data_IF_794736651765
#
_entry.id   IF_794736651765
#
_cell.length_a   1.000
_cell.length_b   1.000
_cell.length_c   1.000
_cell.angle_alpha   90.00
_cell.angle_beta   90.00
_cell.angle_gamma   90.00
#
_symmetry.space_group_name_H-M   'P 1'
#
loop_
_entity.id
_entity.type
_entity.pdbx_description
1 polymer ?
#
# COMPACT_ATOMS: atom_id res chain seq x y z
N UNK A 1 -33.17 77.73 -1.09
CA UNK A 1 -33.39 76.52 -2.02
C UNK A 1 -32.97 74.95 -1.40
N UNK A 2 -32.98 74.30 -0.35
CA UNK A 2 -33.89 73.47 0.43
C UNK A 2 -33.97 72.47 -0.96
N UNK A 3 -34.18 71.70 -0.76
CA UNK A 3 -34.41 70.19 -1.23
C UNK A 3 -33.54 68.97 -0.94
N UNK A 4 -33.54 67.57 -0.63
CA UNK A 4 -34.20 66.76 0.42
C UNK A 4 -33.57 65.70 0.80
N UNK A 5 -33.17 64.91 2.19
CA UNK A 5 -33.32 64.04 2.22
C UNK A 5 -34.34 62.81 1.90
N UNK A 6 -34.02 61.59 1.65
CA UNK A 6 -35.06 60.67 2.10
C UNK A 6 -34.42 59.17 2.46
N UNK A 7 -33.98 58.37 3.33
CA UNK A 7 -33.78 57.56 3.48
C UNK A 7 -34.42 56.08 2.91
N UNK A 8 -33.40 55.22 2.92
CA UNK A 8 -34.19 53.89 2.62
C UNK A 8 -33.51 53.25 3.39
N UNK A 9 -33.61 53.08 4.92
CA UNK A 9 -33.01 51.80 5.47
C UNK A 9 -33.29 50.47 5.04
N UNK A 10 -32.43 49.53 5.07
CA UNK A 10 -32.48 47.98 4.61
C UNK A 10 -31.66 47.27 5.82
N UNK A 11 -32.63 46.90 7.03
CA UNK A 11 -31.87 45.94 7.91
C UNK A 11 -30.94 44.78 7.34
N UNK A 12 -30.00 44.79 7.97
CA UNK A 12 -28.91 43.63 7.91
C UNK A 12 -29.49 42.63 8.59
N UNK A 13 -29.79 41.05 8.30
CA UNK A 13 -30.00 39.71 9.02
C UNK A 13 -28.97 39.49 9.46
N UNK A 14 -28.96 39.65 10.76
CA UNK A 14 -27.75 38.61 11.55
C UNK A 14 -27.70 37.30 11.18
N UNK A 15 -26.54 36.97 10.88
CA UNK A 15 -26.61 35.71 10.27
C UNK A 15 -25.17 35.14 11.26
N UNK A 16 -25.95 35.17 12.75
CA UNK A 16 -24.99 33.62 13.19
C UNK A 16 -26.02 32.81 13.82
N UNK A 17 -26.11 31.57 12.67
CA UNK A 17 -26.39 30.10 13.08
C UNK A 17 -25.29 29.56 13.25
N UNK A 18 -24.82 28.96 13.65
CA UNK A 18 -23.57 27.89 14.75
C UNK A 18 -23.77 27.02 13.34
N UNK A 19 -22.98 26.71 12.69
CA UNK A 19 -23.04 25.10 11.95
C UNK A 19 -23.11 24.49 13.18
N UNK A 20 -24.33 23.62 13.27
CA UNK A 20 -24.24 22.45 14.07
C UNK A 20 -22.50 21.67 13.24
N UNK A 21 -21.98 20.42 14.07
CA UNK A 21 -21.30 19.47 13.30
C UNK A 21 -21.32 18.66 12.63
N UNK A 22 -21.05 18.43 11.67
CA UNK A 22 -21.98 17.46 10.87
C UNK A 22 -21.35 16.24 10.64
N UNK A 23 -22.76 15.41 10.45
CA UNK A 23 -22.34 13.87 11.30
C UNK A 23 -21.53 12.91 9.58
N UNK A 24 -20.94 12.43 10.24
CA UNK A 24 -20.41 11.94 8.63
C UNK A 24 -20.50 10.70 8.07
N UNK A 25 -21.82 9.91 9.46
CA UNK A 25 -21.95 8.52 8.85
C UNK A 25 -23.39 8.69 8.17
N UNK A 26 -22.90 7.64 6.81
CA UNK A 26 -24.20 7.44 5.75
C UNK A 26 -24.93 6.42 5.97
N UNK A 27 -26.37 7.02 6.38
CA UNK A 27 -27.58 6.18 7.29
C UNK A 27 -28.25 5.40 6.08
N UNK A 28 -28.69 4.69 5.72
CA UNK A 28 -29.96 4.31 5.51
C UNK A 28 -31.19 5.11 5.68
N UNK A 29 -31.90 5.23 4.42
CA UNK A 29 -33.01 5.73 4.86
C UNK A 29 -34.41 5.60 5.82
N UNK A 30 -34.47 4.36 6.34
CA UNK A 30 -34.88 3.39 7.03
C UNK A 30 -34.33 3.61 8.91
N UNK A 31 -33.00 3.84 8.64
CA UNK A 31 -32.38 4.66 9.67
C UNK A 31 -32.32 5.63 10.67
N UNK A 32 -33.34 6.74 9.81
CA UNK A 32 -33.42 7.68 10.20
C UNK A 32 -34.07 8.02 11.48
N UNK A 33 -34.01 8.34 12.92
CA UNK A 33 -34.89 8.82 13.95
C UNK A 33 -35.65 10.01 13.61
N UNK A 34 -37.17 9.76 13.62
CA UNK A 34 -37.94 11.02 13.01
C UNK A 34 -37.40 12.10 13.67
N UNK A 35 -38.39 12.96 12.78
CA UNK A 35 -37.14 14.60 13.09
C UNK A 35 -38.36 14.87 14.62
N UNK A 36 -37.33 15.55 15.19
CA UNK A 36 -38.14 16.36 16.37
C UNK A 36 -39.00 17.34 16.00
N UNK A 37 -39.59 17.26 16.85
CA UNK A 37 -40.99 18.02 16.42
C UNK A 37 -40.66 19.51 16.80
N UNK A 38 -40.81 19.99 15.57
CA UNK A 38 -40.06 21.74 15.36
C UNK A 38 -39.88 21.93 14.51
N UNK A 39 -39.37 21.15 13.06
CA UNK A 39 -39.06 21.77 12.15
C UNK A 39 -40.27 22.17 10.95
N UNK A 40 -40.68 23.18 11.67
CA UNK A 40 -42.35 23.21 10.84
C UNK A 40 -41.84 24.44 9.19
N UNK A 41 -42.12 23.08 8.02
CA UNK A 41 -41.72 23.90 6.96
C UNK A 41 -42.88 23.25 5.46
N UNK A 42 -43.57 24.06 5.25
CA UNK A 42 -44.78 23.09 4.20
C UNK A 42 -44.64 22.03 3.31
N UNK A 43 -45.94 20.81 3.78
CA UNK A 43 -46.74 20.00 3.00
C UNK A 43 -47.42 20.73 1.59
N UNK A 44 -46.31 20.58 0.36
CA UNK A 44 -46.97 20.79 -0.50
C UNK A 44 -47.28 18.85 -1.04
N UNK A 45 -47.91 18.40 -1.48
CA UNK A 45 -48.22 17.19 -1.36
C UNK A 45 -48.17 16.66 -3.17
N UNK A 46 -47.07 16.07 -3.27
CA UNK A 46 -47.45 15.45 -4.91
C UNK A 46 -46.22 13.85 -4.52
N UNK A 47 -47.04 12.92 -4.38
CA UNK A 47 -47.15 11.70 -4.49
C UNK A 47 -45.56 10.95 -5.43
N UNK A 48 -44.96 11.00 -5.22
CA UNK A 48 -43.62 10.87 -5.96
C UNK A 48 -43.03 9.13 -5.64
N UNK A 49 -44.03 7.89 -6.28
CA UNK A 49 -42.86 6.61 -6.06
C UNK A 49 -41.79 6.76 -7.02
N UNK A 50 -40.90 7.59 -6.67
CA UNK A 50 -39.34 7.57 -6.92
C UNK A 50 -38.20 6.90 -6.15
N UNK A 51 -37.68 5.76 -6.76
CA UNK A 51 -36.53 5.29 -6.15
C UNK A 51 -35.40 6.78 -5.97
N UNK A 52 -35.38 6.93 -4.75
CA UNK A 52 -34.79 8.41 -4.52
C UNK A 52 -33.01 8.28 -4.47
N UNK A 53 -32.52 7.07 -4.95
CA UNK A 53 -31.09 7.58 -5.35
C UNK A 53 -30.32 9.08 -5.71
N UNK A 54 -30.20 9.61 -5.14
CA UNK A 54 -29.16 10.78 -5.11
C UNK A 54 -27.83 10.67 -4.34
N UNK A 55 -26.92 10.69 -5.42
CA UNK A 55 -25.78 10.66 -5.35
C UNK A 55 -25.65 12.00 -5.60
N UNK A 56 -25.72 13.47 -5.07
CA UNK A 56 -25.82 14.61 -5.30
C UNK A 56 -24.55 15.19 -5.56
N UNK A 57 -24.23 15.34 -6.54
CA UNK A 57 -23.33 16.41 -7.61
C UNK A 57 -24.02 17.39 -8.14
N UNK A 58 -23.11 18.44 -7.04
CA UNK A 58 -23.75 19.70 -7.09
C UNK A 58 -24.82 20.94 -6.66
N UNK A 59 -25.32 21.55 -6.19
CA UNK A 59 -26.57 22.77 -5.71
C UNK A 59 -27.99 22.17 -5.84
N UNK A 60 -28.08 22.23 -4.09
CA UNK A 60 -29.28 22.79 -4.25
C UNK A 60 -29.34 22.93 -2.53
N UNK A 61 -29.94 24.25 -2.76
CA UNK A 61 -29.97 25.40 -1.36
C UNK A 61 -30.45 23.93 -0.10
N UNK A 62 -29.78 24.54 0.94
CA UNK A 62 -30.49 23.56 2.12
C UNK A 62 -29.63 21.98 2.33
N UNK A 63 -28.79 21.91 1.24
CA UNK A 63 -27.75 20.79 1.26
C UNK A 63 -26.42 21.02 1.38
N UNK A 64 -25.51 20.43 2.04
CA UNK A 64 -24.19 21.41 2.28
C UNK A 64 -23.55 20.66 0.32
N UNK A 65 -22.85 21.59 -0.20
CA UNK A 65 -22.41 21.29 -1.63
C UNK A 65 -21.06 20.43 -1.13
N UNK A 66 -20.96 19.52 -1.77
CA UNK A 66 -20.02 17.77 -1.70
C UNK A 66 -19.03 18.66 -2.96
N UNK A 67 -18.00 19.57 -2.42
CA UNK A 67 -16.97 19.65 -3.23
C UNK A 67 -15.93 18.81 -3.47
N UNK A 68 -16.22 18.02 -4.53
CA UNK A 68 -15.51 16.82 -4.59
C UNK A 68 -14.05 17.29 -5.25
N UNK A 69 -13.89 18.82 -5.38
CA UNK A 69 -12.57 19.35 -5.40
C UNK A 69 -11.42 19.42 -4.79
N UNK A 70 -12.09 19.13 -3.01
CA UNK A 70 -11.36 19.62 -1.57
C UNK A 70 -10.98 17.96 -1.36
N UNK A 71 -10.14 17.43 -1.68
CA UNK A 71 -9.39 16.27 -1.19
C UNK A 71 -9.66 15.92 0.45
N UNK A 72 -9.87 16.70 1.56
CA UNK A 72 -10.03 16.54 2.72
C UNK A 72 -11.45 16.42 3.53
N UNK A 73 -12.21 17.14 2.40
CA UNK A 73 -13.72 16.91 2.45
C UNK A 73 -14.29 15.88 2.13
N UNK A 74 -13.63 15.34 0.67
CA UNK A 74 -14.18 14.19 0.20
C UNK A 74 -13.79 12.57 0.47
N UNK A 75 -12.44 12.39 0.57
CA UNK A 75 -11.76 11.06 1.10
C UNK A 75 -12.76 10.70 2.27
N UNK A 76 -12.60 11.38 3.32
CA UNK A 76 -13.57 10.95 4.75
C UNK A 76 -15.03 9.96 4.40
N UNK A 77 -15.59 10.78 3.44
CA UNK A 77 -17.18 10.44 2.87
C UNK A 77 -16.90 9.33 1.95
N UNK A 78 -15.81 9.27 0.95
CA UNK A 78 -15.34 8.48 0.21
C UNK A 78 -15.58 7.17 1.07
N UNK A 79 -14.19 6.92 2.10
CA UNK A 79 -14.17 5.90 2.75
C UNK A 79 -15.36 5.44 2.93
N UNK A 80 -16.44 5.62 3.45
CA UNK A 80 -17.79 5.33 4.09
C UNK A 80 -18.16 4.22 3.43
N UNK A 81 -18.10 4.52 1.65
CA UNK A 81 -18.79 3.83 0.82
C UNK A 81 -18.01 1.80 0.87
N UNK A 82 -16.97 1.83 1.54
CA UNK A 82 -16.07 0.71 2.02
C UNK A 82 -17.21 -0.04 2.87
N UNK A 83 -18.24 0.37 3.49
CA UNK A 83 -18.90 -0.51 4.46
C UNK A 83 -19.89 -1.00 3.78
N UNK A 84 -19.86 -0.93 2.10
CA UNK A 84 -20.77 -1.50 1.06
C UNK A 84 -20.02 -2.58 0.51
N UNK A 85 -19.87 -3.89 0.79
CA UNK A 85 -20.02 -5.05 0.18
C UNK A 85 -20.05 -4.89 -1.64
N UNK A 86 -20.25 -4.42 -2.09
CA UNK A 86 -20.94 -4.75 -3.41
C UNK A 86 -19.61 -2.89 -4.07
N UNK A 87 -19.50 -2.30 -3.11
CA UNK A 87 -18.85 -1.29 -3.86
C UNK A 87 -17.34 -1.42 -3.41
N UNK A 88 -17.22 -1.90 -2.48
CA UNK A 88 -15.54 -1.83 -1.62
C UNK A 88 -14.59 -1.74 -2.38
N UNK A 89 -14.12 -2.94 -3.59
CA UNK A 89 -13.80 -3.63 -4.40
C UNK A 89 -13.25 -2.18 -5.33
N UNK A 90 -14.36 -1.51 -6.03
CA UNK A 90 -13.87 -0.49 -6.35
C UNK A 90 -14.03 0.56 -6.28
N UNK A 91 -14.36 0.99 -5.40
CA UNK A 91 -13.74 1.97 -4.28
C UNK A 91 -12.65 2.26 -3.89
N UNK A 92 -12.37 1.00 -3.49
CA UNK A 92 -10.64 0.86 -2.62
C UNK A 92 -9.60 0.55 -4.00
N UNK A 93 -10.24 0.12 -5.23
CA UNK A 93 -9.40 0.07 -6.36
C UNK A 93 -9.16 1.62 -6.72
N UNK A 94 -10.12 2.82 -6.73
CA UNK A 94 -9.85 3.83 -6.83
C UNK A 94 -9.21 4.90 -5.83
N UNK A 95 -9.39 4.38 -4.77
CA UNK A 95 -9.09 4.61 -3.64
C UNK A 95 -7.35 4.21 -3.84
N UNK A 96 -6.95 3.28 -3.99
CA UNK A 96 -5.34 3.09 -3.98
C UNK A 96 -4.28 3.81 -5.12
N UNK A 97 -5.05 4.39 -6.31
CA UNK A 97 -4.13 5.20 -6.97
C UNK A 97 -3.88 6.67 -6.03
N UNK A 98 -4.76 6.61 -5.49
CA UNK A 98 -4.72 8.01 -5.18
C UNK A 98 -3.43 8.41 -3.70
N UNK A 99 -3.99 6.99 -2.71
CA UNK A 99 -2.99 7.10 -1.31
C UNK A 99 -1.55 6.91 -2.13
N UNK A 100 -1.46 5.65 -3.07
CA UNK A 100 -0.03 5.30 -3.43
C UNK A 100 0.07 6.04 -4.82
N UNK A 101 -0.60 7.15 -5.16
CA UNK A 101 -0.16 8.26 -5.75
C UNK A 101 1.30 8.81 -6.26
N UNK A 102 1.46 9.63 -7.13
CA UNK A 102 2.53 10.78 -7.01
C UNK A 102 2.61 11.97 -6.30
N UNK A 103 1.09 12.58 -6.32
CA UNK A 103 0.93 13.92 -5.82
C UNK A 103 0.52 13.66 -4.24
N UNK A 104 1.66 14.33 -3.58
CA UNK A 104 1.52 14.29 -1.95
C UNK A 104 0.22 14.78 -1.09
N UNK A 105 -0.03 15.92 -1.86
CA UNK A 105 -1.35 16.27 -1.11
C UNK A 105 -2.85 15.38 -1.12
N UNK A 106 -2.98 14.50 -2.20
CA UNK A 106 -4.10 13.75 -2.22
C UNK A 106 -3.78 12.63 -1.57
N UNK A 107 -2.54 11.82 -1.74
CA UNK A 107 -2.39 10.88 -0.88
C UNK A 107 -2.27 11.10 0.93
N UNK A 108 -1.50 12.04 1.05
CA UNK A 108 -1.56 12.63 2.57
C UNK A 108 -3.49 12.45 3.34
N UNK A 109 -4.18 13.11 2.09
CA UNK A 109 -5.70 13.65 2.59
C UNK A 109 -6.31 11.81 2.56
N UNK A 110 -6.27 11.02 1.91
CA UNK A 110 -6.57 9.63 1.37
C UNK A 110 -5.93 8.94 2.70
N UNK A 111 -4.77 8.96 2.56
CA UNK A 111 -4.56 7.93 3.59
C UNK A 111 -4.69 8.16 5.05
N UNK A 112 -5.21 10.07 5.61
CA UNK A 112 -5.71 9.79 6.84
C UNK A 112 -6.63 9.75 6.95
N UNK A 113 -8.04 9.49 5.73
CA UNK A 113 -9.47 9.49 5.89
C UNK A 113 -9.28 7.52 5.48
N UNK A 114 -8.76 6.95 5.14
CA UNK A 114 -8.99 5.64 5.46
C UNK A 114 -8.13 5.68 6.77
N UNK A 115 -7.19 5.97 7.24
CA UNK A 115 -6.94 5.64 8.78
C UNK A 115 -8.07 5.86 9.28
N UNK A 116 -8.22 7.10 9.50
CA UNK A 116 -9.47 7.82 10.48
C UNK A 116 -10.25 6.67 10.22
N UNK A 117 -10.64 5.77 9.02
CA UNK A 117 -12.23 4.97 9.23
C UNK A 117 -11.66 3.47 9.46
N UNK A 118 -10.95 3.37 9.76
CA UNK A 118 -9.78 2.06 10.28
C UNK A 118 -10.13 2.30 11.68
N UNK A 119 -9.51 3.89 12.21
CA UNK A 119 -9.37 4.07 13.86
C UNK A 119 -10.38 4.62 14.38
N UNK A 120 -11.96 4.75 13.91
CA UNK A 120 -12.82 5.34 14.12
C UNK A 120 -13.49 4.84 15.72
N UNK A 121 -12.86 5.90 16.48
CA UNK A 121 -12.85 5.31 17.93
C UNK A 121 -13.94 5.93 19.01
N UNK A 122 -13.43 5.59 20.37
CA UNK A 122 -14.73 5.66 21.55
C UNK A 122 -16.25 5.05 21.64
N UNK A 123 -16.19 3.61 21.46
CA UNK A 123 -17.39 2.61 21.98
C UNK A 123 -17.30 1.08 20.73
N UNK A 124 -15.86 1.52 19.90
CA UNK A 124 -16.10 0.16 19.07
C UNK A 124 -15.25 -1.27 19.68
N UNK A 125 -16.03 -1.73 19.85
CA UNK A 125 -15.73 -3.94 20.16
C UNK A 125 -14.48 -3.72 18.98
N UNK A 126 -13.76 -4.13 19.86
CA UNK A 126 -12.41 -5.02 18.91
C UNK A 126 -13.01 -5.64 17.30
N UNK A 127 -13.77 -6.34 17.64
CA UNK A 127 -14.60 -7.18 16.77
C UNK A 127 -14.58 -6.10 15.22
N UNK A 128 -15.64 -5.15 15.58
CA UNK A 128 -16.17 -4.18 14.60
C UNK A 128 -14.81 -3.52 13.39
N UNK A 129 -13.52 -2.66 14.12
CA UNK A 129 -12.35 -2.76 13.76
C UNK A 129 -11.80 -4.16 12.84
N UNK A 130 -11.93 -5.14 13.68
CA UNK A 130 -11.41 -6.56 12.75
C UNK A 130 -12.42 -6.83 11.71
N UNK A 131 -13.57 -6.48 11.75
CA UNK A 131 -14.15 -6.68 10.63
C UNK A 131 -13.97 -5.82 9.09
N UNK A 132 -13.86 -4.77 9.76
CA UNK A 132 -13.48 -3.49 8.74
C UNK A 132 -11.58 -3.94 8.04
N UNK A 133 -10.82 -4.16 8.68
CA UNK A 133 -9.76 -4.73 8.37
C UNK A 133 -9.49 -6.12 7.78
N UNK A 134 -10.65 -6.74 8.29
CA UNK A 134 -10.85 -8.62 7.42
C UNK A 134 -11.72 -8.36 6.50
N UNK A 135 -12.39 -7.00 5.92
CA UNK A 135 -13.23 -6.86 4.28
C UNK A 135 -12.30 -6.34 3.75
N UNK A 136 -11.16 -5.11 3.82
CA UNK A 136 -9.92 -4.47 3.34
C UNK A 136 -9.14 -5.54 2.76
N UNK A 137 -8.53 -6.75 3.69
CA UNK A 137 -7.84 -7.60 3.76
C UNK A 137 -8.36 -8.13 2.39
N UNK A 138 -9.26 -8.90 2.73
CA UNK A 138 -9.85 -9.51 1.07
C UNK A 138 -10.19 -8.51 0.04
N UNK A 139 -10.52 -7.61 -0.53
CA UNK A 139 -10.41 -6.54 -1.18
C UNK A 139 -9.04 -5.77 -1.75
N UNK A 140 -7.87 -6.11 -0.74
CA UNK A 140 -6.92 -5.59 -1.28
C UNK A 140 -6.02 -7.04 -1.42
N UNK A 141 -6.07 -7.86 -1.42
CA UNK A 141 -6.02 -9.12 -2.41
C UNK A 141 -6.77 -9.16 -3.50
N UNK A 142 -7.86 -9.25 -3.75
CA UNK A 142 -9.03 -9.11 -5.16
C UNK A 142 -8.13 -8.00 -6.17
N UNK A 143 -7.57 -6.55 -5.48
CA UNK A 143 -6.81 -5.71 -6.63
C UNK A 143 -6.03 -5.96 -6.67
N UNK A 144 -5.03 -7.11 -6.03
CA UNK A 144 -3.50 -7.67 -6.68
C UNK A 144 -4.10 -8.58 -7.94
N UNK A 145 -5.03 -9.52 -7.57
CA UNK A 145 -5.22 -10.53 -8.15
C UNK A 145 -5.98 -10.12 -9.43
N UNK A 146 -6.94 -9.07 -9.69
CA UNK A 146 -7.22 -8.91 -11.09
C UNK A 146 -6.40 -7.62 -11.29
N UNK A 147 -5.61 -6.96 -11.12
CA UNK A 147 -4.31 -5.79 -11.51
C UNK A 147 -3.38 -6.81 -11.56
N UNK A 148 -3.35 -8.17 -12.04
CA UNK A 148 -1.68 -8.70 -11.89
C UNK A 148 -1.08 -8.16 -13.11
N UNK A 149 0.38 -7.80 -12.87
CA UNK A 149 0.87 -7.13 -13.80
C UNK A 149 1.20 -6.08 -14.21
N UNK A 150 0.05 -4.97 -13.96
CA UNK A 150 -0.38 -3.67 -13.80
C UNK A 150 0.33 -2.77 -13.27
N UNK A 151 1.61 -2.48 -13.12
CA UNK A 151 2.23 -1.75 -12.69
C UNK A 151 1.42 -0.83 -12.39
N UNK A 152 0.50 0.25 -12.84
CA UNK A 152 0.11 1.39 -12.78
C UNK A 152 -1.22 1.16 -11.44
N UNK A 153 -1.28 0.15 -11.06
CA UNK A 153 -2.25 -0.39 -10.31
C UNK A 153 -1.57 -0.99 -9.01
N UNK A 154 -0.74 -2.04 -8.91
CA UNK A 154 -0.18 -2.65 -8.08
C UNK A 154 0.91 -2.07 -6.96
N UNK A 155 1.69 -1.18 -8.24
CA UNK A 155 2.60 -0.53 -7.14
C UNK A 155 1.95 0.98 -6.01
N UNK A 156 0.96 1.45 -6.93
CA UNK A 156 0.41 1.79 -5.48
C UNK A 156 -0.80 1.37 -4.54
N UNK A 157 -1.01 0.44 -5.11
CA UNK A 157 -1.47 -0.59 -3.90
C UNK A 157 -0.52 -1.33 -3.12
N UNK A 158 0.62 -2.05 -3.61
CA UNK A 158 1.98 -2.23 -2.52
C UNK A 158 1.77 -0.70 -1.62
N UNK A 159 2.34 0.46 -2.12
CA UNK A 159 2.52 1.51 -1.45
C UNK A 159 1.65 1.54 -0.19
N UNK A 160 0.22 1.38 -0.72
CA UNK A 160 -0.91 1.58 0.31
C UNK A 160 -0.78 0.61 1.79
N UNK A 161 -0.34 -0.36 1.46
CA UNK A 161 -0.74 -1.49 2.11
C UNK A 161 0.44 -1.42 3.05
N UNK A 162 1.88 -1.05 2.40
CA UNK A 162 3.26 -0.48 2.93
C UNK A 162 2.61 -0.18 4.22
N UNK A 163 1.94 1.60 4.29
CA UNK A 163 1.52 2.30 4.42
C UNK A 163 0.54 2.26 5.84
N UNK A 164 0.03 1.18 5.66
CA UNK A 164 -1.35 0.81 6.34
C UNK A 164 -0.37 -0.13 7.61
N UNK A 165 0.58 -1.16 7.30
CA UNK A 165 1.34 -1.89 7.98
C UNK A 165 2.23 -1.15 8.98
N UNK A 166 3.01 0.12 8.30
CA UNK A 166 3.54 0.73 9.17
C UNK A 166 2.76 1.81 10.53
N UNK A 167 1.32 1.82 10.23
CA UNK A 167 0.37 2.30 11.21
C UNK A 167 0.04 0.69 12.18
N UNK A 168 0.36 -0.25 11.96
CA UNK A 168 0.05 -1.46 12.48
C UNK A 168 -1.35 -2.00 12.41
N UNK A 169 -1.73 -1.56 11.53
CA UNK A 169 -3.05 -2.24 10.71
C UNK A 169 -2.80 -3.65 10.10
N UNK A 170 -3.99 -4.33 10.23
CA UNK A 170 -3.45 -6.26 9.50
C UNK A 170 -2.50 -6.87 10.57
N UNK A 171 -1.97 -5.99 11.54
CA UNK A 171 -0.79 -7.16 12.60
C UNK A 171 -1.68 -7.63 13.53
N UNK A 172 -3.28 -7.37 13.92
CA UNK A 172 -3.92 -8.28 15.16
C UNK A 172 -4.94 -8.65 15.00
N UNK A 173 -4.93 -9.07 13.59
CA UNK A 173 -6.10 -10.05 13.27
C UNK A 173 -5.90 -11.64 13.98
N UNK A 174 -6.79 -11.70 14.05
CA UNK A 174 -6.47 -13.54 14.99
C UNK A 174 -7.04 -14.34 14.07
N UNK A 175 -7.69 -14.79 13.06
CA UNK A 175 -8.54 -15.57 12.56
C UNK A 175 -7.87 -15.66 10.90
N UNK A 176 -8.30 -14.24 10.29
CA UNK A 176 -7.61 -13.86 8.78
C UNK A 176 -6.95 -13.09 8.47
N UNK A 177 -5.64 -13.34 9.12
CA UNK A 177 -4.36 -12.79 8.72
C UNK A 177 -3.73 -13.80 8.28
N UNK A 178 -3.59 -15.26 8.52
CA UNK A 178 -3.03 -16.00 7.88
C UNK A 178 -3.41 -16.21 6.36
N UNK A 179 -4.16 -15.97 5.81
CA UNK A 179 -4.96 -16.34 4.61
C UNK A 179 -4.26 -15.09 3.80
N UNK A 180 -4.88 -13.44 4.24
CA UNK A 180 -4.66 -12.64 4.13
C UNK A 180 -2.67 -12.48 3.52
N UNK A 181 -2.30 -13.19 4.23
CA UNK A 181 -0.41 -12.95 4.33
C UNK A 181 -0.33 -14.11 3.17
N UNK A 182 -0.53 -15.08 3.30
CA UNK A 182 -0.47 -16.21 2.12
C UNK A 182 -0.56 -15.52 0.96
N UNK A 183 -1.80 -14.71 0.65
CA UNK A 183 -2.28 -14.24 -0.98
C UNK A 183 -1.36 -12.85 -1.09
N UNK A 184 -1.13 -12.37 0.17
CA UNK A 184 -0.42 -11.25 0.25
C UNK A 184 0.90 -11.48 -0.40
N UNK A 185 2.23 -12.84 0.09
CA UNK A 185 3.09 -13.17 0.17
C UNK A 185 3.32 -13.45 -1.42
N UNK A 186 2.04 -14.41 -1.92
CA UNK A 186 2.47 -15.36 -3.19
C UNK A 186 2.17 -13.88 -4.33
N UNK A 187 1.10 -13.12 -3.70
CA UNK A 187 1.35 -11.39 -4.91
C UNK A 187 2.43 -11.21 -4.95
N UNK A 188 3.10 -10.54 -4.04
CA UNK A 188 4.91 -10.39 -4.21
C UNK A 188 5.47 -11.32 -4.97
N UNK A 189 5.35 -12.24 -4.44
CA UNK A 189 6.48 -13.32 -5.14
C UNK A 189 6.37 -13.15 -6.99
N UNK A 190 4.79 -13.31 -7.35
CA UNK A 190 4.61 -13.20 -8.56
C UNK A 190 5.27 -11.56 -9.09
N UNK A 191 4.66 -10.71 -8.52
CA UNK A 191 4.64 -9.03 -8.72
C UNK A 191 6.21 -8.69 -8.92
N UNK A 192 7.09 -8.81 -8.25
CA UNK A 192 8.50 -8.94 -7.41
C UNK A 192 9.61 -9.11 -8.60
N UNK A 193 9.40 -10.73 -8.99
CA UNK A 193 10.37 -11.47 -9.88
C UNK A 193 11.13 -11.02 -10.96
N UNK A 194 10.58 -10.36 -11.73
CA UNK A 194 11.08 -10.05 -12.50
C UNK A 194 10.51 -8.35 -12.80
N UNK A 195 10.32 -7.38 -11.65
CA UNK A 195 10.27 -6.01 -11.92
C UNK A 195 11.08 -5.35 -11.53
N UNK A 196 11.31 -4.18 -12.35
CA UNK A 196 12.74 -3.16 -12.85
C UNK A 196 12.03 -1.53 -12.34
N UNK A 197 10.53 -1.76 -11.46
CA UNK A 197 10.04 -0.83 -10.79
C UNK A 197 11.10 -0.56 -9.58
N UNK A 198 12.01 0.17 -9.38
CA UNK A 198 12.74 0.67 -7.71
C UNK A 198 11.24 0.46 -6.72
N UNK A 199 10.23 1.35 -7.13
CA UNK A 199 9.10 1.71 -5.96
C UNK A 199 8.33 0.57 -5.57
N UNK A 200 8.09 0.12 -6.77
CA UNK A 200 7.30 -1.33 -6.36
C UNK A 200 8.24 -2.50 -5.42
N UNK A 201 9.31 -2.64 -5.63
CA UNK A 201 10.31 -3.28 -4.98
C UNK A 201 10.63 -3.06 -3.52
N UNK A 202 10.92 -1.51 -3.32
CA UNK A 202 11.22 -0.94 -1.95
C UNK A 202 10.15 -1.35 -0.77
N UNK A 203 8.58 -0.96 -1.53
CA UNK A 203 7.12 -0.96 -1.00
C UNK A 203 7.19 -3.02 -0.88
N UNK A 204 7.56 -3.57 -2.00
CA UNK A 204 7.13 -4.97 -1.69
C UNK A 204 8.33 -5.35 -0.54
N UNK A 205 10.07 -4.91 -0.67
CA UNK A 205 10.70 -5.50 0.50
C UNK A 205 9.99 -4.77 1.75
N UNK A 206 9.41 -3.45 2.08
CA UNK A 206 9.14 -2.92 3.62
C UNK A 206 7.94 -4.32 3.90
N UNK A 207 6.98 -5.10 2.77
CA UNK A 207 5.75 -5.52 3.47
C UNK A 207 6.46 -6.83 4.03
N UNK A 208 7.14 -7.74 2.83
CA UNK A 208 8.82 -8.58 3.12
C UNK A 208 8.71 -8.31 4.81
N UNK A 209 9.32 -7.51 4.94
CA UNK A 209 9.76 -7.04 6.53
C UNK A 209 9.02 -7.13 7.59
N UNK A 210 7.72 -6.42 7.20
CA UNK A 210 6.72 -6.19 8.31
C UNK A 210 5.91 -7.63 8.35
N UNK A 211 5.52 -8.02 7.78
CA UNK A 211 5.00 -9.75 7.38
C UNK A 211 6.52 -10.67 7.89
N UNK A 212 7.66 -10.54 8.03
CA UNK A 212 9.12 -11.57 8.53
C UNK A 212 8.55 -11.11 10.01
N UNK A 213 8.04 -10.04 10.60
CA UNK A 213 8.32 -9.14 11.97
C UNK A 213 6.84 -9.76 12.53
N UNK A 214 5.93 -10.24 12.11
CA UNK A 214 5.14 -11.55 13.04
C UNK A 214 5.26 -12.65 13.08
N UNK A 215 4.46 -13.31 14.01
CA UNK A 215 4.80 -14.74 14.36
C UNK A 215 4.11 -15.94 13.52
N UNK A 216 4.89 -16.98 13.99
CA UNK A 216 4.87 -17.89 13.34
C UNK A 216 3.21 -18.77 12.83
N UNK A 217 2.94 -19.20 11.74
CA UNK A 217 4.42 -19.90 10.76
C UNK A 217 4.73 -19.15 9.16
N UNK A 218 4.28 -17.72 8.85
CA UNK A 218 4.46 -17.26 7.58
C UNK A 218 5.78 -16.22 7.56
N UNK A 219 6.14 -16.05 8.84
CA UNK A 219 7.26 -15.09 9.11
C UNK A 219 8.55 -15.76 8.25
N UNK A 220 8.69 -17.41 8.68
CA UNK A 220 9.91 -17.72 7.77
C UNK A 220 9.69 -17.90 6.15
N UNK A 221 8.44 -17.76 5.53
CA UNK A 221 8.42 -17.37 3.89
C UNK A 221 8.36 -16.20 3.93
N UNK A 222 8.17 -15.66 4.58
CA UNK A 222 8.46 -13.29 4.41
C UNK A 222 10.13 -14.00 4.09
N UNK A 223 10.36 -14.10 5.29
CA UNK A 223 12.21 -14.21 5.60
C UNK A 223 12.90 -15.18 4.01
N UNK A 224 12.47 -16.22 3.86
CA UNK A 224 12.68 -16.87 2.57
C UNK A 224 12.81 -15.86 1.40
N UNK A 225 11.65 -14.95 1.53
CA UNK A 225 11.45 -14.40 -0.02
C UNK A 225 12.40 -13.00 0.62
N UNK A 226 13.14 -12.51 1.62
CA UNK A 226 13.79 -11.38 1.49
C UNK A 226 15.28 -11.57 1.16
N UNK A 227 15.71 -12.78 1.44
CA UNK A 227 16.90 -13.79 1.33
C UNK A 227 17.16 -13.84 -0.05
N UNK A 228 15.87 -13.99 -0.46
CA UNK A 228 16.11 -14.08 -2.30
C UNK A 228 16.35 -13.13 -2.94
N UNK A 229 16.24 -11.61 -2.64
CA UNK A 229 16.62 -10.27 -2.61
C UNK A 229 17.64 -9.96 -2.71
N UNK A 230 18.57 -10.51 -1.50
CA UNK A 230 19.69 -10.18 -1.43
C UNK A 230 20.54 -10.76 -3.01
N UNK A 231 20.10 -11.22 -3.53
CA UNK A 231 20.77 -11.72 -4.34
C UNK A 231 20.43 -11.35 -5.77
N UNK A 232 19.93 -10.25 -5.46
CA UNK A 232 19.17 -9.23 -6.89
C UNK A 232 20.29 -8.59 -7.77
N UNK A 233 19.77 -8.52 -9.14
CA UNK A 233 20.57 -7.79 -10.30
C UNK A 233 21.22 -6.57 -9.73
N UNK A 234 20.16 -5.83 -8.90
CA UNK A 234 20.10 -4.39 -8.41
C UNK A 234 20.88 -4.37 -7.37
N UNK A 235 22.49 -3.80 -6.87
CA UNK A 235 23.07 -3.34 -5.63
C UNK A 235 22.12 -2.86 -4.74
N UNK A 236 21.07 -1.51 -5.20
CA UNK A 236 20.72 -1.21 -3.80
C UNK A 236 19.75 -2.04 -3.72
N UNK A 237 18.82 -2.75 -4.26
CA UNK A 237 18.37 -3.37 -3.91
C UNK A 237 18.60 -4.56 -3.17
N UNK A 238 19.96 -5.43 -3.22
CA UNK A 238 20.18 -5.97 -1.91
C UNK A 238 20.41 -5.46 -0.99
N UNK A 239 20.88 -3.91 -0.96
CA UNK A 239 21.58 -3.00 0.42
C UNK A 239 20.02 -3.09 0.93
N UNK A 240 18.58 -2.73 0.53
CA UNK A 240 17.82 -2.54 1.19
C UNK A 240 17.04 -3.74 1.75
N UNK A 241 17.35 -4.77 0.95
CA UNK A 241 17.11 -6.26 1.39
C UNK A 241 17.30 -6.70 2.84
N UNK A 242 18.96 -5.99 2.89
CA UNK A 242 19.85 -6.73 4.11
C UNK A 242 19.43 -5.74 4.84
N UNK A 243 18.85 -4.60 4.72
CA UNK A 243 18.81 -3.75 6.39
C UNK A 243 17.24 -4.02 6.61
N UNK A 244 16.01 -4.67 5.64
CA UNK A 244 14.88 -5.22 6.17
C UNK A 244 15.25 -6.70 6.95
N UNK A 245 15.94 -7.29 6.67
CA UNK A 245 16.86 -8.59 7.08
C UNK A 245 17.45 -8.13 8.67
N UNK A 246 18.25 -7.41 8.67
CA UNK A 246 18.70 -6.45 10.26
C UNK A 246 17.79 -6.37 10.92
N UNK A 247 16.75 -5.26 10.56
CA UNK A 247 15.77 -5.14 11.36
C UNK A 247 14.40 -6.10 11.72
N UNK A 248 14.38 -7.75 11.09
CA UNK A 248 13.87 -8.55 11.14
C UNK A 248 13.96 -9.09 12.26
N UNK A 249 15.26 -9.12 12.32
CA UNK A 249 16.50 -10.24 13.26
C UNK A 249 16.58 -9.60 14.69
N UNK A 250 16.73 -8.05 14.54
CA UNK A 250 16.33 -7.42 15.67
C UNK A 250 14.92 -7.65 16.28
N UNK A 251 13.82 -7.69 15.89
CA UNK A 251 12.53 -7.73 15.77
C UNK A 251 12.03 -8.92 16.42
N UNK A 252 12.74 -10.21 16.02
CA UNK A 252 12.09 -11.05 16.18
C UNK A 252 13.41 -12.44 16.96
N UNK A 253 13.49 -12.37 18.26
CA UNK A 253 14.31 -13.29 19.26
C UNK A 253 13.79 -14.62 18.39
N UNK A 254 12.47 -15.14 18.27
CA UNK A 254 11.97 -16.61 17.71
C UNK A 254 12.67 -16.73 16.17
N UNK A 255 12.92 -16.49 15.66
CA UNK A 255 13.09 -16.80 13.77
C UNK A 255 14.30 -17.34 13.76
N UNK A 256 15.26 -16.93 14.90
CA UNK A 256 16.46 -17.88 14.64
C UNK A 256 17.16 -18.18 15.95
N UNK A 257 17.90 -19.23 16.21
CA UNK A 257 18.08 -19.66 17.28
C UNK A 257 18.80 -18.36 18.31
N UNK A 258 18.62 -18.16 19.45
CA UNK A 258 19.81 -17.00 19.89
C UNK A 258 20.92 -17.85 19.67
N UNK A 259 21.89 -18.17 19.37
CA UNK A 259 23.12 -18.67 19.14
C UNK A 259 23.33 -18.41 17.95
N UNK A 260 22.43 -18.51 16.96
CA UNK A 260 23.02 -18.25 15.70
C UNK A 260 22.77 -16.32 15.28
N UNK A 261 21.99 -15.71 15.66
CA UNK A 261 21.70 -14.91 15.36
C UNK A 261 22.57 -13.53 15.59
N UNK A 262 23.61 -13.73 16.60
CA UNK A 262 24.95 -12.68 16.45
C UNK A 262 25.79 -12.67 15.03
N UNK A 263 25.85 -14.28 14.51
CA UNK A 263 26.08 -14.44 13.75
C UNK A 263 25.85 -14.33 12.24
N UNK A 264 24.73 -14.26 12.37
CA UNK A 264 23.45 -13.69 11.14
C UNK A 264 23.81 -12.05 11.00
N UNK A 265 24.22 -11.63 12.07
CA UNK A 265 24.09 -10.15 12.14
C UNK A 265 25.52 -9.89 11.35
N UNK A 266 26.48 -10.71 11.87
CA UNK A 266 27.88 -10.16 11.54
C UNK A 266 27.98 -10.59 10.02
N UNK A 267 27.69 -11.72 9.45
CA UNK A 267 27.51 -12.09 7.92
C UNK A 267 26.61 -10.87 7.22
N UNK A 268 25.18 -10.55 8.09
CA UNK A 268 25.06 -8.96 7.31
C UNK A 268 25.52 -8.21 7.39
N UNK A 269 26.36 -7.58 7.90
CA UNK A 269 27.23 -6.38 8.63
C UNK A 269 28.94 -6.25 7.32
N UNK A 270 29.15 -7.35 7.62
CA UNK A 270 30.29 -7.66 6.87
C UNK A 270 30.06 -7.57 5.42
N UNK A 271 29.29 -8.34 5.19
CA UNK A 271 29.00 -8.22 3.74
C UNK A 271 28.77 -7.39 2.37
N UNK A 272 29.33 -7.30 1.57
CA UNK A 272 29.57 -5.67 0.86
C UNK A 272 27.88 -5.75 0.10
N UNK A 273 26.55 -5.81 -0.02
CA UNK A 273 25.75 -6.28 -0.64
C UNK A 273 25.53 -5.02 -1.30
N UNK A 274 26.48 -4.15 -0.92
CA UNK A 274 26.32 -3.31 -2.87
C UNK A 274 27.58 -3.90 -3.88
N UNK A 275 28.28 -4.18 -3.41
CA UNK A 275 29.24 -4.97 -4.20
C UNK A 275 29.27 -5.94 -5.20
N UNK A 276 29.86 -6.76 -5.36
CA UNK A 276 30.09 -8.10 -6.01
C UNK A 276 28.83 -8.95 -6.44
N UNK A 277 28.62 -8.97 -7.30
CA UNK A 277 27.15 -9.91 -7.16
C UNK A 277 27.41 -11.76 -6.84
N UNK A 278 28.82 -11.93 -7.01
CA UNK A 278 29.06 -13.24 -5.90
C UNK A 278 29.23 -12.93 -4.69
N UNK A 279 30.04 -12.40 -3.97
CA UNK A 279 30.41 -12.16 -2.82
C UNK A 279 28.69 -11.60 -1.85
N UNK A 280 27.98 -11.00 -2.53
CA UNK A 280 26.43 -11.09 -2.36
C UNK A 280 25.87 -12.29 -2.38
N UNK A 281 25.94 -13.62 -3.20
CA UNK A 281 25.27 -14.60 -3.19
C UNK A 281 25.92 -15.18 -1.78
N UNK A 282 27.30 -15.09 -1.95
CA UNK A 282 28.14 -16.06 -0.55
C UNK A 282 27.88 -15.96 0.38
N UNK A 283 27.17 -14.76 0.52
CA UNK A 283 26.77 -14.43 2.12
C UNK A 283 25.22 -14.78 2.46
N UNK A 284 24.30 -14.97 1.07
CA UNK A 284 23.36 -14.88 1.32
C UNK A 284 23.47 -16.69 1.40
N UNK A 285 24.07 -17.44 0.67
CA UNK A 285 24.01 -18.83 1.56
C UNK A 285 24.22 -19.32 2.54
N UNK A 286 25.65 -18.36 3.49
CA UNK A 286 25.63 -18.72 4.45
C UNK A 286 24.09 -18.01 5.61
N UNK A 287 23.80 -17.25 5.47
CA UNK A 287 22.12 -16.94 5.77
C UNK A 287 21.42 -17.92 5.57
N UNK A 288 21.25 -18.73 4.69
CA UNK A 288 19.49 -20.03 4.49
C UNK A 288 21.12 -21.05 5.36
N UNK A 289 21.97 -21.32 5.41
CA UNK A 289 22.32 -22.21 6.48
C UNK A 289 22.23 -21.83 8.06
N UNK A 290 22.20 -20.58 8.01
CA UNK A 290 22.34 -20.72 9.55
C UNK A 290 20.66 -20.75 9.98
N UNK A 291 19.79 -19.86 9.70
CA UNK A 291 18.45 -19.71 9.41
C UNK A 291 17.83 -21.48 9.24
N UNK A 292 18.22 -22.02 9.01
CA UNK A 292 17.61 -23.32 8.46
C UNK A 292 16.42 -23.43 7.62
N UNK A 293 16.66 -21.87 6.56
CA UNK A 293 15.08 -22.05 5.91
C UNK A 293 15.96 -22.46 4.41
N UNK A 294 15.16 -23.74 3.77
CA UNK A 294 15.48 -23.96 2.32
C UNK A 294 15.98 -22.75 1.24
N UNK A 295 17.05 -22.84 0.90
CA UNK A 295 16.75 -22.21 -0.47
C UNK A 295 15.68 -22.46 -1.69
N UNK A 296 14.99 -22.10 -1.51
CA UNK A 296 14.02 -22.35 -3.02
C UNK A 296 14.34 -22.50 -4.23
N UNK A 297 14.32 -23.31 -4.98
CA UNK A 297 15.54 -23.99 -6.45
C UNK A 297 15.99 -22.64 -7.34
N UNK A 298 17.27 -22.60 -6.01
CA UNK A 298 18.17 -21.21 -7.30
C UNK A 298 19.00 -22.48 -7.54
N UNK A 299 19.07 -22.37 -8.76
CA UNK A 299 19.82 -22.93 -9.93
C UNK A 299 21.04 -24.26 -9.28
N UNK A 300 20.72 -25.12 -9.06
CA UNK A 300 22.23 -25.71 -9.30
C UNK A 300 23.02 -25.09 -9.89
N UNK A 301 24.34 -24.67 -9.92
CA UNK A 301 25.49 -24.70 -10.32
C UNK A 301 25.68 -26.20 -11.17
N UNK A 302 25.32 -26.56 -12.46
CA UNK A 302 25.56 -27.96 -13.20
C UNK A 302 27.37 -27.48 -13.47
N UNK A 303 27.64 -27.78 -12.27
CA UNK A 303 29.04 -28.46 -12.36
C UNK A 303 29.16 -29.51 -13.84
N UNK A 304 29.33 -28.92 -14.80
CA UNK A 304 29.40 -29.96 -16.08
C UNK A 304 31.00 -30.09 -16.15
N UNK A 305 31.77 -30.80 -15.49
CA UNK A 305 33.12 -31.58 -15.83
C UNK A 305 32.92 -31.29 -17.55
N UNK A 306 34.11 -30.52 -17.86
CA UNK A 306 34.48 -30.85 -19.61
C UNK A 306 34.84 -31.96 -19.76
N UNK A 307 34.11 -32.44 -20.75
CA UNK A 307 34.53 -33.96 -21.55
C UNK A 307 35.39 -33.66 -22.40
N UNK A 308 36.39 -33.67 -22.48
CA UNK A 308 37.65 -33.27 -23.57
C UNK A 308 36.92 -33.44 -25.04
N UNK A 309 36.92 -32.45 -26.02
CA UNK A 309 36.84 -32.62 -27.61
C UNK A 309 35.91 -31.36 -27.85
N UNK A 310 36.29 -30.41 -27.94
CA UNK A 310 36.48 -29.14 -29.27
C UNK A 310 37.74 -28.57 -28.76
N UNK A 311 38.86 -28.35 -29.87
CA UNK A 311 39.44 -27.32 -30.43
C UNK A 311 38.76 -26.65 -31.69
N UNK A 312 38.41 -25.29 -30.97
CA UNK A 312 38.87 -24.13 -32.27
C UNK A 312 38.28 -22.85 -31.45
N UNK A 313 39.00 -21.97 -32.17
CA UNK A 313 39.21 -20.48 -31.74
C UNK A 313 38.87 -20.08 -30.20
N UNK A 314 39.75 -19.86 -29.57
CA UNK A 314 39.90 -18.20 -28.63
C UNK A 314 40.13 -16.97 -29.38
N UNK A 315 38.70 -16.32 -30.03
CA UNK A 315 39.07 -15.04 -29.97
C UNK A 315 39.19 -14.11 -28.62
N UNK A 316 40.28 -13.57 -28.15
CA UNK A 316 40.88 -12.18 -27.10
C UNK A 316 39.77 -11.61 -27.29
N UNK A 317 38.86 -11.45 -26.75
CA UNK A 317 38.43 -10.12 -26.83
C UNK A 317 38.95 -8.69 -26.22
N UNK A 318 39.48 -7.93 -27.38
CA UNK A 318 40.20 -7.00 -26.95
C UNK A 318 39.15 -6.02 -26.44
N UNK A 319 39.45 -5.52 -25.45
CA UNK A 319 38.94 -4.26 -24.35
C UNK A 319 38.06 -2.55 -25.20
N UNK A 320 39.66 -2.52 -26.31
CA UNK A 320 39.27 -1.31 -27.01
C UNK A 320 38.22 -1.58 -27.81
N UNK A 321 37.52 -2.81 -28.31
CA UNK A 321 36.50 -2.57 -29.13
C UNK A 321 35.19 -1.93 -29.44
N UNK A 322 35.34 -1.72 -27.55
CA UNK A 322 33.87 -0.56 -27.61
C UNK A 322 34.69 1.00 -27.69
N UNK A 323 35.96 1.28 -27.57
CA UNK A 323 35.71 2.57 -28.07
C UNK A 323 36.36 3.34 -29.49
N UNK A 324 36.43 2.30 -30.22
CA UNK A 324 36.69 2.35 -31.40
C UNK A 324 35.44 2.67 -32.32
N UNK A 325 34.04 2.18 -31.43
CA UNK A 325 32.70 2.42 -32.34
C UNK A 325 32.59 4.15 -31.61
N UNK A 326 33.26 4.71 -30.98
CA UNK A 326 32.84 5.93 -30.54
C UNK A 326 33.50 6.92 -31.33
N UNK A 327 34.69 6.39 -32.02
CA UNK A 327 35.51 7.69 -33.05
C UNK A 327 34.86 7.34 -34.72
N UNK A 328 34.19 6.83 -34.59
CA UNK A 328 33.62 7.07 -36.29
C UNK A 328 32.09 7.55 -36.58
N UNK A 329 31.69 7.76 -35.54
CA UNK A 329 30.15 9.50 -35.41
C UNK A 329 30.82 10.75 -35.16
N UNK A 330 32.05 11.29 -35.20
CA UNK A 330 32.34 12.59 -35.10
C UNK A 330 33.24 12.37 -36.75
N UNK A 331 32.90 12.27 -38.35
CA UNK A 331 33.75 12.67 -39.51
C UNK A 331 32.65 12.98 -40.34
N UNK A 332 31.40 13.69 -40.39
CA UNK A 332 30.82 14.75 -41.47
C UNK A 332 29.67 15.75 -40.64
#
# INVERSE_FOLDING_TARGET
>A
MLLLATSLSASRPSLTRAAAPWDPIIRLPSNRLAPEPGEGGRQDGEEETGTKWALLVAGSSGYGNYRHQVPTVSYPRLVQLLRISSYSKYVLSGLVISTGGLQESLSKASVTALLEYLQVSEGDINEERNVRECMLSTDFLWILQQYQKCDRVVTPTFKTIEILFSKKVFLNMEDHTQEFYSGLLHSLSVELRASKDFAKLFAGLSILGYVASVTEPINSKALSQLLFFLGHRYPKIRKAAADQVYLVLLQNENLVPEDKIERALEVLTETCWEGALDEAKTGRCKLYEITGLDSGPSQQVRNRVPSKGDERKMTVTDENESYSSLVGFSGF
#
